data_IF_030441342493
#
_entry.id   IF_030441342493
#
_cell.length_a   1.000
_cell.length_b   1.000
_cell.length_c   1.000
_cell.angle_alpha   90.00
_cell.angle_beta   90.00
_cell.angle_gamma   90.00
#
_symmetry.space_group_name_H-M   'P 1'
#
loop_
_entity.id
_entity.type
_entity.pdbx_description
1 polymer ?
#
# COMPACT_ATOMS: atom_id res chain seq x y z
N UNK A 1 49.42 24.53 42.42
CA UNK A 1 48.50 24.61 43.05
C UNK A 1 47.20 25.76 42.73
N UNK A 2 45.89 24.43 41.95
CA UNK A 2 44.75 24.80 42.02
C UNK A 2 43.87 23.91 42.22
N UNK A 3 42.70 24.22 42.50
CA UNK A 3 42.04 22.72 42.67
C UNK A 3 40.91 22.07 41.74
N UNK A 4 40.93 20.72 41.85
CA UNK A 4 40.49 19.92 41.15
C UNK A 4 38.88 20.19 40.99
N UNK A 5 38.24 19.87 39.79
CA UNK A 5 36.65 20.27 40.33
C UNK A 5 35.60 18.88 40.06
N UNK A 6 34.19 19.08 40.92
CA UNK A 6 33.56 17.74 41.10
C UNK A 6 33.78 16.72 40.06
N UNK A 7 33.09 15.82 39.99
CA UNK A 7 32.81 14.30 39.29
C UNK A 7 31.55 14.61 38.76
N UNK A 8 30.92 14.41 37.83
CA UNK A 8 29.46 14.16 37.13
C UNK A 8 29.08 12.68 37.65
N UNK A 9 27.68 12.47 38.08
CA UNK A 9 27.48 11.39 38.72
C UNK A 9 27.40 9.97 37.13
N UNK A 10 27.74 8.61 38.04
CA UNK A 10 27.56 7.98 37.23
C UNK A 10 26.37 6.96 36.82
N UNK A 11 26.41 7.40 35.79
CA UNK A 11 24.74 6.62 35.13
C UNK A 11 25.57 4.99 34.76
N UNK A 12 25.26 4.08 35.83
CA UNK A 12 25.40 2.81 35.47
C UNK A 12 23.92 2.19 34.33
N UNK A 13 24.92 1.64 33.20
CA UNK A 13 23.61 0.90 32.06
C UNK A 13 24.83 0.98 30.67
N UNK A 14 25.56 -0.69 31.15
CA UNK A 14 26.09 -1.12 29.62
C UNK A 14 25.89 -1.42 28.47
N UNK A 15 26.79 -0.69 27.38
CA UNK A 15 25.97 -1.17 25.64
C UNK A 15 27.26 -0.85 24.70
N UNK A 16 27.97 -2.05 24.70
CA UNK A 16 28.87 -1.53 23.95
C UNK A 16 28.44 -0.97 22.62
N UNK A 17 28.78 0.18 21.98
CA UNK A 17 28.52 1.10 20.42
C UNK A 17 28.88 2.04 19.88
N UNK A 18 30.22 2.50 21.12
CA UNK A 18 30.39 4.05 20.69
C UNK A 18 31.63 4.10 19.50
N UNK A 19 32.60 3.51 19.42
CA UNK A 19 33.49 3.71 18.23
C UNK A 19 33.89 4.59 17.49
N UNK A 20 32.60 4.90 16.81
CA UNK A 20 32.82 5.80 15.69
C UNK A 20 31.67 7.08 15.90
N UNK A 21 31.37 7.70 16.68
CA UNK A 21 30.24 8.32 16.85
C UNK A 21 30.78 9.82 16.38
N UNK A 22 31.82 10.26 17.22
CA UNK A 22 32.42 11.44 17.15
C UNK A 22 33.29 11.31 15.60
N UNK A 23 33.73 10.67 15.44
CA UNK A 23 34.26 10.01 13.79
C UNK A 23 33.43 10.41 12.60
N UNK A 24 31.93 10.38 13.17
CA UNK A 24 31.07 9.95 12.30
C UNK A 24 29.83 11.27 12.33
N UNK A 25 30.13 11.96 13.10
CA UNK A 25 29.55 13.78 13.15
C UNK A 25 30.46 14.12 12.63
N UNK A 26 32.03 14.18 12.48
CA UNK A 26 32.83 15.16 11.76
C UNK A 26 32.45 14.92 10.21
N UNK A 27 32.48 13.54 9.91
CA UNK A 27 32.29 13.21 8.52
C UNK A 27 31.11 13.73 8.07
N UNK A 28 29.87 13.50 9.01
CA UNK A 28 29.04 13.88 8.22
C UNK A 28 28.65 15.99 7.71
N UNK A 29 29.50 16.27 9.08
CA UNK A 29 29.62 17.80 8.86
C UNK A 29 30.43 18.15 7.86
N UNK A 30 31.89 17.51 7.67
CA UNK A 30 32.68 17.61 5.97
C UNK A 30 31.94 17.69 5.09
N UNK A 31 30.52 15.84 4.80
CA UNK A 31 29.76 16.25 3.69
C UNK A 31 28.82 17.35 3.47
N UNK A 32 28.25 18.08 4.52
CA UNK A 32 27.38 19.02 4.74
C UNK A 32 28.20 20.29 3.56
N UNK A 33 29.31 20.41 4.65
CA UNK A 33 30.74 21.34 3.94
C UNK A 33 30.59 21.24 2.49
N UNK A 34 30.87 20.33 2.07
CA UNK A 34 30.84 20.07 0.90
C UNK A 34 30.03 19.74 -0.11
N UNK A 35 28.82 19.63 -0.01
CA UNK A 35 27.50 19.90 -0.44
C UNK A 35 26.96 21.49 -0.70
N UNK A 36 27.57 22.41 0.44
CA UNK A 36 27.29 23.63 0.42
C UNK A 36 27.41 24.43 -0.22
N UNK A 37 28.69 24.57 -0.93
CA UNK A 37 28.43 25.84 -2.21
C UNK A 37 28.04 25.15 -3.66
N UNK A 38 27.36 23.61 -3.73
CA UNK A 38 26.62 23.09 -4.78
C UNK A 38 25.33 22.44 -4.56
N UNK A 39 24.71 22.99 -3.47
CA UNK A 39 23.41 23.46 -3.48
C UNK A 39 23.54 24.84 -3.11
N UNK A 40 23.54 25.51 -4.18
CA UNK A 40 23.44 27.33 -3.75
C UNK A 40 21.94 27.31 -4.05
N UNK A 41 21.35 27.12 -5.32
CA UNK A 41 20.01 26.86 -5.86
C UNK A 41 18.76 26.38 -4.69
N UNK A 42 19.40 25.40 -4.13
CA UNK A 42 18.17 24.80 -2.83
C UNK A 42 18.73 24.85 -1.66
N UNK A 43 18.47 26.25 -0.93
CA UNK A 43 19.53 26.28 0.97
C UNK A 43 18.94 25.11 1.13
N UNK A 44 17.43 25.11 1.59
CA UNK A 44 16.69 24.05 2.02
C UNK A 44 16.89 22.62 2.31
N UNK A 45 17.56 22.12 1.49
CA UNK A 45 18.19 20.91 1.47
C UNK A 45 19.21 20.23 2.40
N UNK A 46 20.15 21.23 3.20
CA UNK A 46 20.87 21.09 4.22
C UNK A 46 20.40 20.71 5.32
N UNK A 47 19.41 21.98 5.96
CA UNK A 47 18.71 21.83 7.08
C UNK A 47 17.76 20.37 7.12
N UNK A 48 17.72 19.70 6.04
CA UNK A 48 16.83 18.83 5.40
C UNK A 48 17.04 17.72 5.83
N UNK A 49 18.43 17.61 5.13
CA UNK A 49 19.11 16.45 5.87
C UNK A 49 20.03 16.39 7.04
N UNK A 50 20.55 17.21 7.75
CA UNK A 50 20.48 17.82 8.87
C UNK A 50 19.62 16.89 10.03
N UNK A 51 18.35 17.59 9.61
CA UNK A 51 16.89 16.87 10.29
C UNK A 51 17.03 15.25 10.28
N UNK A 52 17.09 14.82 9.34
CA UNK A 52 16.99 13.20 8.75
C UNK A 52 17.97 12.55 9.57
N UNK A 53 19.03 13.42 9.48
CA UNK A 53 20.48 12.61 10.33
C UNK A 53 20.16 12.49 11.73
N UNK A 54 19.33 13.97 12.49
CA UNK A 54 19.16 13.53 13.94
C UNK A 54 18.09 12.67 14.34
N UNK A 55 17.15 12.33 13.25
CA UNK A 55 16.19 11.49 13.46
C UNK A 55 16.80 9.65 13.26
N UNK A 56 17.73 9.40 12.99
CA UNK A 56 18.21 8.14 12.39
C UNK A 56 18.65 7.78 13.87
N UNK A 57 18.97 6.13 14.05
CA UNK A 57 19.03 5.41 15.09
C UNK A 57 20.73 6.49 15.56
N UNK A 58 20.58 6.19 17.29
CA UNK A 58 21.62 6.48 17.65
C UNK A 58 22.74 5.45 17.36
N UNK A 59 22.43 4.03 17.23
CA UNK A 59 23.84 2.83 17.40
C UNK A 59 23.81 2.99 15.76
N UNK A 60 23.10 3.19 14.73
CA UNK A 60 23.43 3.42 13.44
C UNK A 60 24.08 4.57 13.06
N UNK A 61 23.84 5.74 13.89
CA UNK A 61 24.76 7.13 13.59
C UNK A 61 26.40 6.40 14.68
N UNK A 62 26.40 5.79 15.30
CA UNK A 62 27.33 5.06 15.59
C UNK A 62 28.37 4.07 15.11
N UNK A 63 28.09 3.76 13.74
CA UNK A 63 28.22 2.36 13.43
C UNK A 63 29.23 2.40 12.10
N UNK A 64 30.05 1.68 12.04
CA UNK A 64 30.84 1.13 11.10
C UNK A 64 30.31 1.41 9.70
N UNK A 65 29.12 0.92 9.35
CA UNK A 65 27.86 0.95 8.10
C UNK A 65 28.02 2.19 8.02
N UNK A 66 27.41 3.18 8.94
CA UNK A 66 27.18 4.49 8.22
C UNK A 66 29.00 5.22 8.38
N UNK A 67 30.28 5.17 8.82
CA UNK A 67 31.07 5.70 8.42
C UNK A 67 31.81 5.07 7.15
N UNK A 68 31.40 3.32 6.81
CA UNK A 68 31.55 3.60 5.29
C UNK A 68 30.78 4.35 4.23
N UNK A 69 29.14 4.34 4.62
CA UNK A 69 28.50 5.22 3.37
C UNK A 69 29.07 6.55 2.87
N UNK A 70 29.24 7.40 4.50
CA UNK A 70 29.53 8.64 5.09
C UNK A 70 30.82 8.98 3.18
N UNK A 71 32.30 8.54 4.03
CA UNK A 71 33.66 7.76 3.10
C UNK A 71 33.06 7.60 1.75
N UNK A 72 32.51 6.82 1.33
CA UNK A 72 31.88 6.43 0.05
C UNK A 72 31.35 8.02 -0.61
N UNK A 73 30.46 8.20 0.20
CA UNK A 73 29.85 9.41 -0.80
C UNK A 73 30.73 10.73 -1.01
N UNK A 74 31.28 10.86 0.62
CA UNK A 74 32.52 11.83 -0.20
C UNK A 74 33.34 12.03 -1.01
N UNK A 75 33.86 10.71 -1.39
CA UNK A 75 34.97 10.44 -2.77
C UNK A 75 33.89 10.79 -3.58
N UNK A 76 32.38 9.92 -3.52
CA UNK A 76 32.00 10.59 -5.04
C UNK A 76 31.60 11.88 -5.33
N UNK A 77 31.40 12.84 -4.23
CA UNK A 77 30.69 13.83 -4.26
C UNK A 77 32.30 14.70 -4.89
N UNK A 78 33.58 14.58 -4.44
CA UNK A 78 34.52 15.27 -4.68
C UNK A 78 35.08 14.55 -5.78
N UNK A 79 34.79 13.24 -6.64
CA UNK A 79 34.83 12.92 -8.04
C UNK A 79 33.90 13.55 -9.10
N UNK A 80 32.67 13.85 -8.69
CA UNK A 80 31.72 13.76 -9.55
C UNK A 80 30.39 14.79 -9.07
N UNK A 81 31.02 16.49 -8.78
CA UNK A 81 30.01 17.55 -8.29
C UNK A 81 29.11 17.36 -8.77
N UNK A 82 28.66 17.21 -10.20
CA UNK A 82 27.33 17.68 -10.72
C UNK A 82 26.12 16.28 -10.58
N UNK A 83 26.76 15.37 -9.77
CA UNK A 83 25.53 14.25 -9.46
C UNK A 83 25.45 14.66 -7.48
N UNK A 84 25.56 15.73 -7.09
CA UNK A 84 25.21 16.07 -5.47
C UNK A 84 24.11 15.64 -5.30
N UNK A 85 22.70 15.90 -5.43
CA UNK A 85 21.49 16.09 -5.70
C UNK A 85 21.42 14.23 -5.41
N UNK A 86 22.37 13.26 -5.97
CA UNK A 86 21.76 12.05 -6.19
C UNK A 86 22.45 11.47 -4.90
N UNK A 87 23.76 11.33 -4.71
CA UNK A 87 24.37 11.60 -3.34
C UNK A 87 23.61 11.90 -2.08
N UNK A 88 22.93 13.12 -2.02
CA UNK A 88 22.07 13.97 -1.23
C UNK A 88 21.22 12.36 -0.75
N UNK A 89 20.20 12.28 -2.38
CA UNK A 89 19.15 11.42 -2.14
C UNK A 89 19.39 10.18 -1.24
N UNK A 90 20.83 9.54 -1.65
CA UNK A 90 21.03 8.28 -1.20
C UNK A 90 21.50 8.32 0.63
N UNK A 91 21.81 9.56 0.75
CA UNK A 91 22.07 9.09 2.01
C UNK A 91 21.00 9.74 2.75
N UNK A 92 19.70 10.43 2.47
CA UNK A 92 18.61 10.51 2.96
C UNK A 92 17.73 9.33 2.82
N UNK A 93 17.87 8.48 2.14
CA UNK A 93 17.04 7.06 1.63
C UNK A 93 18.09 5.89 2.73
N UNK A 94 19.05 5.85 3.21
CA UNK A 94 19.95 5.32 4.38
C UNK A 94 18.86 6.03 5.86
N UNK A 95 19.26 7.13 5.90
CA UNK A 95 18.87 7.86 7.17
C UNK A 95 17.58 7.73 7.37
N UNK A 96 16.57 7.48 6.58
CA UNK A 96 15.10 7.52 6.64
C UNK A 96 14.96 5.69 7.06
N UNK A 97 15.37 5.31 6.27
CA UNK A 97 15.40 4.04 6.19
C UNK A 97 15.58 3.50 7.86
N UNK A 98 17.09 3.79 8.31
CA UNK A 98 17.65 3.17 9.54
C UNK A 98 16.85 5.02 10.91
N UNK A 99 15.71 5.24 10.42
CA UNK A 99 14.98 6.21 11.53
C UNK A 99 14.24 5.76 12.77
N UNK A 100 14.67 6.30 13.83
CA UNK A 100 13.72 5.38 15.51
C UNK A 100 12.50 5.09 14.62
N UNK A 101 12.26 4.24 14.68
CA UNK A 101 11.10 3.34 14.34
C UNK A 101 9.98 3.15 15.84
N UNK A 102 9.81 3.76 16.89
CA UNK A 102 8.93 3.78 18.14
C UNK A 102 7.85 2.80 17.53
N UNK A 103 8.29 2.21 18.29
CA UNK A 103 6.91 0.62 18.45
C UNK A 103 6.15 1.23 19.68
N UNK A 104 5.25 1.69 19.40
CA UNK A 104 4.44 2.41 20.39
C UNK A 104 3.86 1.42 21.70
N UNK A 105 4.48 1.10 23.24
CA UNK A 105 3.95 0.17 23.78
C UNK A 105 2.41 0.32 23.90
N UNK A 106 1.75 -0.59 23.90
CA UNK A 106 0.44 -0.54 24.34
C UNK A 106 0.53 -0.33 25.93
N UNK A 107 -0.31 0.51 26.14
CA UNK A 107 -0.76 1.52 27.22
C UNK A 107 -1.67 0.27 28.05
N UNK A 108 -1.22 -0.70 29.42
CA UNK A 108 -2.18 -1.60 29.88
C UNK A 108 -3.19 -1.07 30.98
N UNK A 109 -4.28 -0.55 30.67
CA UNK A 109 -4.97 -0.30 31.81
C UNK A 109 -4.44 -0.52 33.31
N UNK A 110 -5.75 0.72 34.26
CA UNK A 110 -5.00 0.61 35.87
C UNK A 110 -5.85 -0.41 36.10
N UNK A 111 -5.46 -1.20 37.27
CA UNK A 111 -5.87 -2.03 38.12
C UNK A 111 -6.99 -1.54 38.89
N UNK A 112 -8.70 -1.76 38.42
CA UNK A 112 -9.52 -1.53 39.71
C UNK A 112 -9.43 -2.52 40.86
N UNK A 113 -9.25 -1.64 41.74
CA UNK A 113 -9.53 -1.59 43.07
C UNK A 113 -10.10 -3.36 43.60
N UNK A 114 -8.90 -3.16 44.88
CA UNK A 114 -8.78 -4.44 45.43
C UNK A 114 -10.36 -4.69 46.74
N UNK A 115 -10.67 -5.89 46.57
CA UNK A 115 -11.73 -6.83 47.68
C UNK A 115 -11.21 -7.56 48.29
N UNK A 116 -11.62 -8.06 49.45
CA UNK A 116 -10.16 -8.46 50.83
C UNK A 116 -10.09 -10.00 50.81
N UNK A 117 -9.51 -10.58 51.53
CA UNK A 117 -9.17 -12.00 52.00
C UNK A 117 -10.30 -12.61 52.95
N UNK A 118 -10.63 -13.81 52.84
CA UNK A 118 -11.62 -14.67 53.73
C UNK A 118 -10.33 -15.93 53.82
N UNK A 119 -10.14 -15.83 55.10
CA UNK A 119 -9.42 -16.73 55.41
C UNK A 119 -9.73 -18.35 56.13
N UNK A 120 -9.48 -19.61 56.02
CA UNK A 120 -9.98 -20.74 56.71
C UNK A 120 -10.99 -21.07 57.82
N UNK A 121 -11.27 -22.25 57.04
CA UNK A 121 -10.54 -23.40 58.30
C UNK A 121 -11.47 -24.85 57.53
N UNK A 122 -10.66 -25.79 57.34
CA UNK A 122 -10.06 -27.41 57.54
C UNK A 122 -11.61 -28.04 56.73
N UNK A 123 -11.82 -29.54 56.46
CA UNK A 123 -10.59 -30.61 56.79
C UNK A 123 -10.84 -31.67 56.06
N UNK A 124 -9.53 -32.68 55.94
CA UNK A 124 -8.87 -34.03 55.38
C UNK A 124 -9.63 -34.19 54.70
N UNK A 125 -9.22 -35.43 53.99
CA UNK A 125 -7.81 -35.91 53.57
C UNK A 125 -6.94 -36.76 52.72
N UNK A 126 -6.07 -36.76 52.22
CA UNK A 126 -5.13 -37.77 52.26
C UNK A 126 -5.19 -38.74 50.84
N UNK A 127 -4.16 -38.55 49.60
CA UNK A 127 -2.92 -39.14 49.91
C UNK A 127 -3.59 -40.81 48.50
N UNK A 128 -2.78 -40.47 47.85
CA UNK A 128 -1.34 -40.68 47.26
C UNK A 128 -0.96 -40.56 45.86
N UNK A 129 0.03 -39.51 45.35
CA UNK A 129 1.21 -40.21 44.82
C UNK A 129 0.87 -41.32 43.64
N UNK A 130 1.77 -40.83 42.70
CA UNK A 130 2.90 -40.19 42.23
C UNK A 130 3.32 -40.61 40.71
N UNK A 131 4.10 -39.85 39.64
CA UNK A 131 4.76 -40.89 38.80
C UNK A 131 4.67 -39.88 37.34
N UNK A 132 5.19 -39.24 36.72
CA UNK A 132 5.65 -39.31 35.39
C UNK A 132 7.12 -40.16 35.66
N UNK A 133 7.43 -40.67 34.40
CA UNK A 133 7.79 -39.83 33.07
C UNK A 133 7.75 -40.68 31.49
N UNK A 134 7.91 -39.84 30.79
CA UNK A 134 8.92 -40.04 29.33
C UNK A 134 7.63 -40.92 28.46
N UNK A 135 7.86 -40.58 27.04
CA UNK A 135 8.39 -40.97 25.46
C UNK A 135 9.26 -41.48 25.27
N UNK A 136 10.02 -42.28 24.69
CA UNK A 136 9.19 -42.09 22.75
C UNK A 136 9.43 -43.10 21.50
N UNK A 137 8.81 -42.92 20.82
CA UNK A 137 9.63 -43.34 19.55
C UNK A 137 8.23 -44.96 19.55
N UNK A 138 8.00 -45.11 17.87
CA UNK A 138 8.30 -44.46 16.33
C UNK A 138 7.58 -45.51 15.47
N UNK A 139 7.33 -44.91 14.46
CA UNK A 139 6.81 -45.27 12.99
C UNK A 139 7.58 -46.69 12.93
N UNK A 140 6.90 -47.50 11.57
CA UNK A 140 5.96 -47.14 10.39
C UNK A 140 5.16 -48.47 9.70
N UNK A 141 4.84 -47.93 8.94
CA UNK A 141 4.32 -48.37 7.68
C UNK A 141 3.33 -49.85 7.38
N UNK A 142 2.32 -49.57 7.26
CA UNK A 142 1.54 -50.15 5.67
C UNK A 142 1.92 -51.52 5.20
N UNK A 143 0.92 -52.39 3.94
CA UNK A 143 -0.11 -52.02 3.97
C UNK A 143 -0.74 -53.31 3.72
N UNK A 144 -2.33 -53.46 3.51
CA UNK A 144 -3.26 -54.07 2.70
C UNK A 144 -3.69 -55.55 2.33
N UNK A 145 -4.84 -55.90 2.79
CA UNK A 145 -5.67 -56.58 1.79
C UNK A 145 -6.79 -57.32 2.41
N UNK A 146 -8.02 -57.48 1.68
CA UNK A 146 -9.17 -58.21 1.42
C UNK A 146 -8.90 -59.63 0.87
N UNK A 147 -9.32 -60.48 1.24
CA UNK A 147 -10.95 -60.57 0.79
C UNK A 147 -11.97 -61.76 1.53
N UNK A 148 -13.29 -61.41 0.73
CA UNK A 148 -14.16 -62.76 0.55
C UNK A 148 -15.63 -63.26 1.53
N UNK A 149 -16.67 -62.87 0.86
CA UNK A 149 -17.53 -63.21 0.78
C UNK A 149 -17.84 -64.63 0.78
N UNK A 150 -19.12 -65.46 0.72
CA UNK A 150 -20.60 -65.33 1.00
C UNK A 150 -21.05 -66.43 1.86
N UNK A 151 -22.12 -66.79 1.50
CA UNK A 151 -23.44 -66.47 1.64
C UNK A 151 -24.60 -66.82 2.54
N UNK A 152 -26.15 -66.12 2.55
CA UNK A 152 -26.93 -67.21 3.49
C UNK A 152 -28.19 -66.28 3.83
N UNK A 153 -29.20 -66.10 2.78
CA UNK A 153 -30.44 -65.87 2.27
C UNK A 153 -31.16 -65.23 3.88
N UNK A 154 -32.22 -64.32 3.52
CA UNK A 154 -33.97 -64.26 3.14
C UNK A 154 -34.14 -63.04 4.96
N UNK A 155 -35.23 -62.73 3.98
CA UNK A 155 -36.68 -61.60 4.66
C UNK A 155 -36.23 -60.68 4.42
N UNK A 156 -37.37 -59.94 3.61
CA UNK A 156 -38.38 -58.56 3.74
C UNK A 156 -38.30 -57.56 4.62
N UNK A 157 -39.19 -56.61 4.67
CA UNK A 157 -38.74 -55.05 4.75
C UNK A 157 -39.51 -54.56 5.66
N UNK A 158 -39.72 -52.99 5.54
CA UNK A 158 -38.92 -52.04 6.60
C UNK A 158 -38.77 -51.28 7.43
N UNK A 159 -38.77 -49.90 8.15
CA UNK A 159 -39.08 -48.71 8.73
C UNK A 159 -38.34 -48.47 9.80
N UNK A 160 -38.49 -47.47 10.39
CA UNK A 160 -37.17 -46.31 10.25
C UNK A 160 -36.91 -45.68 11.92
N UNK A 161 -35.31 -45.59 12.54
CA UNK A 161 -35.45 -45.40 13.50
C UNK A 161 -33.72 -44.86 13.77
N UNK A 162 -33.57 -43.35 13.00
CA UNK A 162 -32.30 -42.62 13.90
C UNK A 162 -31.44 -43.37 14.25
N UNK A 163 -30.20 -43.31 12.89
CA UNK A 163 -28.78 -42.99 12.92
C UNK A 163 -28.35 -42.21 13.02
N UNK A 164 -28.23 -40.82 14.28
CA UNK A 164 -26.93 -39.55 14.20
C UNK A 164 -25.89 -40.43 13.17
N UNK A 165 -25.92 -39.74 12.03
CA UNK A 165 -24.55 -39.40 11.31
C UNK A 165 -24.01 -38.45 11.41
N UNK A 166 -22.78 -38.59 12.46
CA UNK A 166 -21.80 -38.02 12.55
C UNK A 166 -21.68 -36.65 11.19
N UNK A 167 -21.86 -35.28 11.36
CA UNK A 167 -21.59 -33.97 10.82
C UNK A 167 -19.97 -34.51 10.95
N UNK A 168 -19.66 -33.94 10.01
CA UNK A 168 -17.59 -33.66 10.29
C UNK A 168 -17.48 -33.26 10.92
N UNK A 169 -16.65 -33.13 12.06
CA UNK A 169 -15.70 -32.25 12.87
C UNK A 169 -15.72 -31.18 12.11
N UNK A 170 -15.77 -30.04 11.51
CA UNK A 170 -15.58 -28.57 11.40
C UNK A 170 -13.63 -28.55 11.72
N UNK A 171 -12.93 -28.36 10.86
CA UNK A 171 -11.76 -28.09 11.28
C UNK A 171 -11.87 -26.62 11.62
N UNK A 172 -12.36 -26.10 12.11
CA UNK A 172 -12.19 -25.09 12.57
C UNK A 172 -11.09 -24.27 13.49
N UNK A 173 -10.70 -23.31 13.39
CA UNK A 173 -9.69 -22.86 14.00
C UNK A 173 -9.86 -22.86 15.39
N UNK A 174 -8.66 -23.30 16.76
CA UNK A 174 -9.10 -22.80 18.02
C UNK A 174 -9.63 -22.05 18.58
N UNK A 175 -10.56 -21.99 19.34
CA UNK A 175 -11.68 -20.90 20.05
C UNK A 175 -11.52 -19.79 20.42
N UNK A 176 -10.14 -20.17 21.20
CA UNK A 176 -9.54 -19.68 22.24
C UNK A 176 -8.59 -18.55 20.69
N UNK A 177 -7.83 -19.12 20.29
CA UNK A 177 -7.08 -17.92 18.87
C UNK A 177 -8.29 -17.02 18.26
N UNK A 178 -9.11 -17.34 18.05
CA UNK A 178 -10.49 -16.52 17.45
C UNK A 178 -10.82 -15.58 18.63
N UNK A 179 -11.08 -16.22 19.71
CA UNK A 179 -11.51 -14.70 20.66
C UNK A 179 -10.64 -13.69 20.76
N UNK A 180 -9.05 -14.05 21.02
CA UNK A 180 -7.73 -13.49 20.59
C UNK A 180 -7.66 -12.15 19.95
N UNK A 181 -7.69 -12.85 18.56
CA UNK A 181 -7.79 -11.83 17.45
C UNK A 181 -8.98 -11.45 17.67
N UNK A 182 -10.28 -11.52 17.83
CA UNK A 182 -11.31 -10.49 17.57
C UNK A 182 -11.20 -9.67 18.71
N UNK A 183 -10.87 -10.03 20.01
CA UNK A 183 -10.22 -8.67 21.16
C UNK A 183 -9.60 -7.96 20.41
N UNK A 184 -8.08 -8.51 19.88
CA UNK A 184 -7.40 -7.73 19.02
C UNK A 184 -7.97 -6.33 18.00
N UNK A 185 -8.78 -7.14 17.44
CA UNK A 185 -9.29 -5.92 16.36
C UNK A 185 -10.26 -5.08 17.19
N UNK A 186 -10.38 -5.44 18.35
CA UNK A 186 -11.67 -4.48 19.07
C UNK A 186 -10.52 -3.29 19.32
N UNK A 187 -9.20 -3.78 19.92
CA UNK A 187 -8.25 -2.65 20.33
C UNK A 187 -7.91 -2.36 19.34
N UNK A 188 -7.69 -2.57 18.37
CA UNK A 188 -6.91 -1.92 16.86
C UNK A 188 -8.35 -0.15 16.49
N UNK A 189 -9.41 -1.03 16.81
CA UNK A 189 -10.64 -0.21 16.28
C UNK A 189 -10.79 1.13 17.16
N UNK A 190 -10.60 0.76 18.31
CA UNK A 190 -10.10 1.63 19.27
C UNK A 190 -9.16 2.65 19.15
N UNK A 191 -8.07 2.25 19.30
CA UNK A 191 -6.92 3.29 18.80
C UNK A 191 -6.94 3.84 17.33
N UNK A 192 -7.63 3.06 16.56
CA UNK A 192 -7.82 4.29 15.06
C UNK A 192 -8.52 5.33 15.38
N UNK A 193 -9.79 5.00 16.10
CA UNK A 193 -10.57 5.99 16.70
C UNK A 193 -9.84 7.40 16.76
N UNK A 194 -8.92 7.28 17.96
CA UNK A 194 -8.40 7.73 19.08
C UNK A 194 -7.37 8.96 18.24
N UNK A 195 -6.52 7.84 16.83
CA UNK A 195 -6.04 8.77 16.09
C UNK A 195 -6.53 9.44 14.96
N UNK A 196 -7.84 9.24 14.65
CA UNK A 196 -8.44 10.05 13.54
C UNK A 196 -8.95 10.70 14.60
N UNK A 197 -9.56 10.99 15.73
CA UNK A 197 -9.40 12.51 16.82
C UNK A 197 -8.31 13.81 16.79
N UNK A 198 -7.13 12.49 16.62
CA UNK A 198 -5.91 13.93 17.41
C UNK A 198 -5.83 14.78 16.19
N UNK A 199 -5.59 16.16 16.17
CA UNK A 199 -5.20 17.27 15.68
C UNK A 199 -3.88 17.27 15.11
N UNK A 200 -3.69 17.28 14.04
CA UNK A 200 -1.84 17.44 13.24
C UNK A 200 -1.82 19.09 13.09
N UNK A 201 -0.24 19.24 13.68
CA UNK A 201 0.32 20.57 12.95
C UNK A 201 0.87 20.24 11.83
N UNK A 202 1.73 21.64 11.18
CA UNK A 202 2.66 21.24 9.99
C UNK A 202 4.12 20.62 10.38
N UNK A 203 4.52 20.73 11.78
CA UNK A 203 5.69 19.56 12.14
C UNK A 203 5.26 18.28 11.92
N UNK A 204 4.15 17.89 11.96
CA UNK A 204 3.76 16.75 12.73
C UNK A 204 3.20 16.15 10.98
N UNK A 205 2.69 16.99 10.62
CA UNK A 205 2.42 16.70 9.07
C UNK A 205 3.62 16.13 8.29
N UNK A 206 5.16 16.80 8.11
CA UNK A 206 6.00 15.97 7.76
C UNK A 206 6.78 14.82 8.51
N UNK A 207 6.20 14.55 9.36
CA UNK A 207 6.84 13.64 10.50
C UNK A 207 6.34 12.42 9.73
N UNK A 208 7.62 11.32 9.75
CA UNK A 208 7.22 10.35 9.40
C UNK A 208 6.37 9.23 10.48
N UNK A 209 6.23 9.45 10.98
CA UNK A 209 5.71 8.89 12.52
C UNK A 209 4.39 9.77 12.93
N UNK A 210 3.80 10.31 12.07
CA UNK A 210 2.19 11.54 12.11
C UNK A 210 1.42 10.79 12.72
N UNK A 211 0.39 10.94 13.36
CA UNK A 211 -0.92 9.93 14.12
C UNK A 211 -1.40 9.29 12.75
N UNK A 212 -1.64 10.38 11.51
CA UNK A 212 -2.11 10.09 10.22
C UNK A 212 -1.29 8.55 9.24
N UNK A 213 -0.03 8.29 9.58
CA UNK A 213 0.43 7.58 9.30
C UNK A 213 0.59 6.08 10.30
N UNK A 214 0.40 6.51 11.64
CA UNK A 214 -0.16 5.29 12.36
C UNK A 214 -1.53 4.98 12.19
N UNK A 215 -2.13 5.75 12.40
CA UNK A 215 -3.30 5.45 11.42
C UNK A 215 -3.58 3.90 10.36
N UNK A 216 -2.83 4.60 9.54
CA UNK A 216 -2.83 3.42 8.27
C UNK A 216 -1.67 2.14 8.44
N UNK A 217 -1.10 2.20 9.10
CA UNK A 217 -0.12 1.35 9.81
C UNK A 217 -1.16 0.13 10.62
N UNK A 218 -2.22 0.79 11.79
CA UNK A 218 -2.94 -0.21 11.95
C UNK A 218 -4.05 -0.71 11.41
N UNK A 219 -4.68 0.08 10.50
CA UNK A 219 -5.87 -0.21 9.55
C UNK A 219 -5.46 -1.19 8.63
N UNK A 220 -4.22 -1.72 8.17
CA UNK A 220 -3.10 -2.68 7.37
C UNK A 220 -2.84 -3.71 8.50
N UNK A 221 -2.78 -3.89 9.91
CA UNK A 221 -2.60 -4.58 10.11
C UNK A 221 -3.84 -5.00 10.96
N UNK A 222 -5.12 -4.54 10.74
CA UNK A 222 -6.26 -4.41 11.33
C UNK A 222 -6.57 -5.50 9.87
N UNK A 223 -6.76 -5.36 8.55
CA UNK A 223 -6.84 -6.39 7.84
C UNK A 223 -6.36 -7.31 7.59
N UNK A 224 -5.15 -7.63 7.94
CA UNK A 224 -4.22 -8.92 8.22
C UNK A 224 -4.88 -9.66 9.29
N UNK A 225 -5.57 -9.52 10.57
CA UNK A 225 -6.53 -10.14 11.26
C UNK A 225 -7.42 -10.11 10.88
N UNK A 226 -8.48 -9.61 9.80
CA UNK A 226 -9.19 -10.05 9.53
C UNK A 226 -9.23 -11.15 8.44
N UNK A 227 -8.69 -11.35 7.36
CA UNK A 227 -8.40 -12.05 6.80
C UNK A 227 -7.90 -13.52 7.15
N UNK A 228 -7.03 -13.52 8.32
CA UNK A 228 -6.54 -14.73 9.27
C UNK A 228 -8.06 -15.24 9.91
N UNK A 229 -8.87 -14.30 10.49
CA UNK A 229 -9.95 -14.62 11.41
C UNK A 229 -11.19 -14.92 9.92
N UNK A 230 -11.13 -14.90 9.07
CA UNK A 230 -12.07 -15.14 7.70
C UNK A 230 -11.86 -17.08 7.51
N UNK A 231 -10.15 -16.77 7.42
CA UNK A 231 -9.50 -18.46 7.57
C UNK A 231 -9.94 -19.36 8.39
N UNK A 232 -9.46 -18.95 9.78
CA UNK A 232 -9.87 -19.94 11.19
C UNK A 232 -11.38 -19.84 10.97
N UNK A 233 -12.23 -19.18 10.53
CA UNK A 233 -13.66 -19.54 11.00
C UNK A 233 -14.31 -20.28 9.55
N UNK A 234 -13.33 -20.66 8.44
CA UNK A 234 -14.10 -20.83 7.24
C UNK A 234 -14.98 -20.51 6.27
N UNK A 235 -14.54 -19.02 5.99
CA UNK A 235 -16.01 -17.92 5.63
C UNK A 235 -15.22 -16.89 4.53
N UNK A 236 -15.40 -16.86 3.46
CA UNK A 236 -14.49 -15.50 2.47
C UNK A 236 -14.63 -14.07 3.22
N UNK A 237 -13.55 -13.63 2.75
CA UNK A 237 -12.87 -12.66 3.17
C UNK A 237 -13.86 -11.15 2.38
N UNK A 238 -14.65 -11.68 1.77
CA UNK A 238 -15.76 -10.33 1.09
C UNK A 238 -16.51 -9.08 2.43
N UNK A 239 -16.64 -8.41 2.29
CA UNK A 239 -16.85 -7.31 3.03
C UNK A 239 -18.49 -6.83 2.60
N UNK A 240 -18.79 -6.55 2.01
CA UNK A 240 -19.67 -6.83 1.04
C UNK A 240 -19.92 -5.46 0.74
N UNK A 241 -18.70 -4.74 0.04
CA UNK A 241 -18.34 -3.75 -0.16
C UNK A 241 -19.52 -3.66 -1.87
N UNK A 242 -19.52 -2.47 -2.43
CA UNK A 242 -20.13 -2.27 -3.68
C UNK A 242 -19.62 -2.57 -4.45
N UNK A 243 -18.14 -2.36 -4.37
CA UNK A 243 -17.15 -3.17 -5.43
C UNK A 243 -17.12 -4.22 -5.42
N UNK A 244 -17.48 -5.42 -5.00
CA UNK A 244 -17.59 -6.96 -5.04
C UNK A 244 -18.86 -7.06 -5.38
N UNK A 245 -19.89 -6.40 -5.92
CA UNK A 245 -20.91 -6.73 -6.59
C UNK A 245 -20.80 -6.76 -8.00
N UNK A 246 -21.46 -7.81 -8.44
CA UNK A 246 -21.23 -7.81 -10.04
C UNK A 246 -21.94 -7.22 -10.95
N UNK A 247 -21.56 -6.37 -11.93
CA UNK A 247 -21.94 -5.71 -12.73
C UNK A 247 -22.29 -6.88 -13.73
N UNK A 248 -23.89 -6.99 -14.34
CA UNK A 248 -24.20 -7.51 -15.00
C UNK A 248 -24.23 -6.83 -16.49
N UNK A 249 -23.89 -7.43 -17.83
CA UNK A 249 -24.13 -7.13 -19.05
C UNK A 249 -24.21 -7.59 -19.93
N UNK A 250 -25.50 -6.79 -20.51
CA UNK A 250 -26.49 -7.53 -22.15
C UNK A 250 -26.54 -6.35 -22.61
N UNK A 251 -25.40 -5.96 -23.07
CA UNK A 251 -25.53 -4.12 -24.18
C UNK A 251 -25.98 -5.14 -25.78
N UNK A 252 -25.46 -6.04 -25.76
CA UNK A 252 -25.60 -6.31 -27.02
C UNK A 252 -26.19 -7.96 -27.72
N UNK A 253 -27.07 -7.92 -28.60
CA UNK A 253 -27.75 -9.21 -28.84
C UNK A 253 -27.19 -10.10 -29.14
N UNK A 254 -25.93 -10.65 -28.52
CA UNK A 254 -25.12 -11.34 -28.77
C UNK A 254 -24.88 -12.27 -27.45
N UNK A 255 -25.76 -13.40 -26.71
CA UNK A 255 -25.01 -14.03 -25.48
C UNK A 255 -23.28 -14.27 -25.28
N UNK A 256 -22.77 -14.21 -26.05
CA UNK A 256 -21.10 -14.95 -26.10
C UNK A 256 -20.40 -13.80 -25.92
N UNK A 257 -20.76 -12.30 -26.72
CA UNK A 257 -19.97 -11.13 -26.13
C UNK A 257 -20.24 -10.66 -25.01
N UNK A 258 -21.95 -11.02 -24.80
CA UNK A 258 -21.95 -9.95 -23.29
C UNK A 258 -21.65 -10.66 -22.22
N UNK A 259 -21.42 -12.50 -21.83
CA UNK A 259 -20.36 -13.14 -21.27
C UNK A 259 -18.98 -12.70 -20.84
N UNK A 260 -18.59 -12.65 -22.17
CA UNK A 260 -17.14 -12.25 -22.49
C UNK A 260 -17.04 -10.69 -21.72
N UNK A 261 -17.34 -9.85 -22.66
CA UNK A 261 -17.14 -8.08 -21.38
C UNK A 261 -17.98 -8.34 -19.89
N UNK A 262 -19.04 -9.37 -19.24
CA UNK A 262 -19.57 -9.27 -18.02
C UNK A 262 -18.19 -10.51 -17.50
N UNK A 263 -18.03 -11.28 -17.69
CA UNK A 263 -16.56 -11.30 -17.14
C UNK A 263 -15.63 -10.89 -17.29
N UNK A 264 -14.77 -9.92 -18.05
CA UNK A 264 -13.79 -8.94 -18.39
C UNK A 264 -14.01 -7.76 -16.93
N UNK A 265 -15.16 -7.48 -17.32
CA UNK A 265 -15.62 -6.22 -16.21
C UNK A 265 -15.40 -6.04 -14.75
N UNK A 266 -15.80 -7.73 -14.67
CA UNK A 266 -15.60 -7.74 -13.03
C UNK A 266 -14.59 -8.48 -12.55
N UNK A 267 -13.41 -8.42 -13.45
CA UNK A 267 -12.37 -8.83 -12.58
C UNK A 267 -11.36 -8.21 -11.71
N UNK A 268 -11.07 -7.80 -10.60
CA UNK A 268 -10.46 -7.27 -9.55
C UNK A 268 -9.36 -5.99 -10.29
N UNK A 269 -9.60 -4.33 -10.28
CA UNK A 269 -9.35 -3.94 -10.34
C UNK A 269 -9.52 -3.40 -12.29
N UNK A 270 -10.09 -4.27 -12.60
CA UNK A 270 -10.40 -3.65 -14.22
C UNK A 270 -11.23 -2.47 -14.55
N UNK A 271 -10.63 -1.75 -15.23
CA UNK A 271 -11.11 -0.92 -16.03
C UNK A 271 -10.82 -0.74 -17.16
N UNK A 272 -11.55 -0.89 -18.02
CA UNK A 272 -10.93 -0.84 -19.32
C UNK A 272 -11.11 -0.18 -20.17
N UNK A 273 -10.25 0.15 -21.32
CA UNK A 273 -10.51 0.89 -22.31
C UNK A 273 -10.96 0.33 -23.65
N UNK A 274 -11.65 1.25 -24.48
CA UNK A 274 -11.83 1.19 -25.84
C UNK A 274 -11.43 -0.06 -26.62
N UNK A 275 -10.39 -0.40 -26.50
CA UNK A 275 -9.17 -1.09 -27.30
C UNK A 275 -9.78 -2.64 -26.45
N UNK A 276 -9.54 -2.57 -24.79
CA UNK A 276 -9.92 -3.83 -24.73
C UNK A 276 -11.01 -4.65 -24.57
N UNK A 277 -12.30 -3.26 -25.08
CA UNK A 277 -13.54 -4.20 -25.01
C UNK A 277 -13.54 -4.70 -26.54
N UNK A 278 -12.78 -3.56 -27.47
CA UNK A 278 -13.08 -4.43 -28.84
C UNK A 278 -12.42 -5.68 -28.94
N UNK A 279 -11.02 -5.76 -28.41
CA UNK A 279 -10.57 -6.94 -27.73
C UNK A 279 -12.10 -8.28 -27.69
N UNK A 280 -12.35 -8.33 -26.49
CA UNK A 280 -13.14 -8.51 -26.11
C UNK A 280 -14.29 -9.28 -27.13
N UNK A 281 -14.98 -8.69 -27.81
CA UNK A 281 -15.70 -8.10 -28.83
C UNK A 281 -14.82 -9.60 -29.81
N UNK A 282 -14.00 -9.14 -30.48
CA UNK A 282 -13.44 -9.82 -31.51
C UNK A 282 -13.18 -11.23 -31.18
N UNK A 283 -12.34 -11.27 -30.05
CA UNK A 283 -12.48 -12.82 -29.47
C UNK A 283 -13.60 -13.31 -29.09
N UNK A 284 -14.75 -12.80 -28.85
CA UNK A 284 -15.41 -13.17 -29.07
C UNK A 284 -16.22 -14.30 -30.15
N UNK A 285 -16.38 -13.04 -30.92
CA UNK A 285 -16.42 -13.31 -32.85
C UNK A 285 -16.12 -14.46 -33.28
N UNK A 286 -14.54 -14.44 -33.11
CA UNK A 286 -13.49 -15.43 -33.52
C UNK A 286 -13.97 -16.71 -32.85
N UNK A 287 -14.13 -16.82 -31.76
CA UNK A 287 -14.25 -18.14 -30.92
C UNK A 287 -15.94 -18.59 -31.13
N UNK A 288 -16.93 -18.06 -31.50
CA UNK A 288 -18.05 -17.99 -31.72
C UNK A 288 -18.47 -18.33 -33.15
N UNK A 289 -17.96 -17.63 -34.04
CA UNK A 289 -17.98 -17.74 -35.43
C UNK A 289 -19.27 -16.74 -35.90
N UNK A 290 -19.35 -15.96 -35.23
CA UNK A 290 -20.43 -14.94 -35.28
C UNK A 290 -20.30 -14.07 -36.74
N UNK A 291 -19.43 -14.06 -37.70
CA UNK A 291 -19.67 -13.65 -38.73
C UNK A 291 -20.01 -12.36 -39.00
N UNK A 292 -19.41 -11.59 -37.45
CA UNK A 292 -19.68 -10.21 -37.63
C UNK A 292 -18.40 -9.04 -37.99
N UNK A 293 -19.01 -7.94 -39.07
CA UNK A 293 -18.01 -7.42 -39.63
C UNK A 293 -17.51 -6.12 -38.96
N UNK A 294 -16.04 -5.76 -39.55
CA UNK A 294 -15.63 -4.89 -38.86
C UNK A 294 -16.05 -3.21 -38.21
N UNK A 295 -17.31 -2.98 -38.89
CA UNK A 295 -17.34 -1.38 -38.79
C UNK A 295 -19.04 -1.88 -37.31
N UNK A 296 -19.41 -3.43 -37.98
CA UNK A 296 -20.40 -3.71 -36.84
C UNK A 296 -19.52 -3.69 -35.29
N UNK A 297 -18.42 -4.75 -35.54
CA UNK A 297 -17.84 -4.55 -33.96
C UNK A 297 -17.21 -3.14 -33.83
N UNK A 298 -17.14 -2.54 -34.34
CA UNK A 298 -16.35 -0.81 -33.87
C UNK A 298 -17.32 -0.05 -33.19
N UNK A 299 -18.16 -0.36 -33.97
CA UNK A 299 -20.01 0.31 -33.41
C UNK A 299 -20.48 -0.33 -32.06
N UNK A 300 -20.73 -1.91 -32.23
CA UNK A 300 -20.42 -2.43 -30.65
C UNK A 300 -19.84 -2.15 -29.68
N UNK A 301 -18.56 -1.93 -29.60
CA UNK A 301 -17.68 -1.42 -28.98
C UNK A 301 -17.52 -0.41 -28.41
N UNK A 302 -18.07 0.54 -29.42
CA UNK A 302 -18.40 1.97 -28.76
C UNK A 302 -19.36 2.11 -27.64
N UNK A 303 -20.75 1.62 -27.80
CA UNK A 303 -21.38 1.33 -26.91
C UNK A 303 -21.45 0.84 -26.03
N UNK A 304 -21.13 -0.20 -25.63
CA UNK A 304 -20.71 -0.93 -24.91
C UNK A 304 -19.39 -0.55 -23.92
N UNK A 305 -18.94 -0.06 -24.64
CA UNK A 305 -17.64 0.79 -23.83
C UNK A 305 -18.18 1.81 -22.93
N UNK A 306 -19.12 2.52 -24.00
CA UNK A 306 -20.14 3.53 -22.99
C UNK A 306 -20.84 3.46 -21.74
N UNK A 307 -21.68 2.28 -21.96
CA UNK A 307 -22.31 2.20 -20.92
C UNK A 307 -21.61 0.75 -19.87
N UNK A 308 -20.58 0.59 -20.17
CA UNK A 308 -19.75 -0.38 -18.91
C UNK A 308 -18.74 0.67 -18.38
N UNK A 309 -18.46 1.73 -19.13
CA UNK A 309 -17.84 2.61 -18.30
C UNK A 309 -18.62 3.45 -17.18
N UNK A 310 -19.78 3.78 -17.74
CA UNK A 310 -20.72 4.55 -16.96
C UNK A 310 -21.15 3.40 -15.30
N UNK A 311 -21.14 2.20 -15.60
CA UNK A 311 -21.55 1.50 -14.82
C UNK A 311 -20.66 1.22 -13.51
N UNK A 312 -19.11 0.98 -14.31
CA UNK A 312 -18.16 1.23 -13.83
C UNK A 312 -17.50 2.57 -12.93
N UNK A 313 -18.23 3.59 -13.18
CA UNK A 313 -17.96 4.89 -12.40
C UNK A 313 -19.14 4.89 -11.73
N UNK A 314 -20.06 4.48 -12.07
CA UNK A 314 -21.58 4.44 -10.95
C UNK A 314 -20.54 3.93 -9.63
N UNK A 315 -20.37 2.48 -9.69
CA UNK A 315 -20.40 1.37 -8.97
C UNK A 315 -18.92 1.83 -7.98
N UNK A 316 -18.15 2.24 -8.33
CA UNK A 316 -16.94 3.33 -7.43
C UNK A 316 -17.47 4.43 -7.03
N UNK A 317 -18.71 4.86 -7.43
CA UNK A 317 -19.00 6.23 -7.11
C UNK A 317 -19.72 6.15 -5.87
N UNK A 318 -20.12 5.02 -5.48
CA UNK A 318 -21.65 4.29 -4.54
C UNK A 318 -20.35 3.97 -3.51
N UNK A 319 -19.36 3.02 -3.95
CA UNK A 319 -18.65 2.55 -3.23
C UNK A 319 -17.56 3.77 -2.00
N UNK A 320 -17.58 4.62 -2.92
CA UNK A 320 -16.85 5.71 -2.43
C UNK A 320 -17.67 6.67 -1.10
N UNK A 321 -18.93 6.78 -1.76
CA UNK A 321 -20.23 7.56 -1.11
C UNK A 321 -20.40 6.77 0.38
N UNK A 322 -20.39 4.95 0.26
CA UNK A 322 -20.80 4.18 1.75
C UNK A 322 -19.81 3.89 2.25
N UNK A 323 -18.93 4.34 1.62
CA UNK A 323 -17.50 4.12 2.63
C UNK A 323 -16.73 5.37 3.14
N UNK A 324 -16.89 6.64 2.55
CA UNK A 324 -16.65 7.57 2.78
C UNK A 324 -16.31 8.37 4.00
N UNK A 325 -15.00 8.14 4.67
CA UNK A 325 -14.99 8.85 6.43
C UNK A 325 -15.14 7.91 7.12
N UNK A 326 -15.37 8.61 8.75
CA UNK A 326 -15.03 8.10 9.30
C UNK A 326 -16.63 8.03 10.73
N UNK A 327 -16.63 7.87 11.92
CA UNK A 327 -17.13 8.48 13.13
C UNK A 327 -17.65 9.36 13.09
N UNK A 328 -16.24 10.59 12.76
CA UNK A 328 -16.91 11.70 13.04
C UNK A 328 -17.37 12.68 11.55
N UNK A 329 -17.78 12.00 10.50
CA UNK A 329 -18.86 12.45 9.28
C UNK A 329 -20.08 11.76 9.32
N UNK A 330 -20.32 10.53 10.16
CA UNK A 330 -21.32 9.68 9.80
C UNK A 330 -22.73 9.87 10.17
N UNK A 331 -22.21 11.41 11.01
CA UNK A 331 -23.62 12.16 11.05
C UNK A 331 -23.85 13.46 10.21
N UNK A 332 -22.97 13.35 8.84
CA UNK A 332 -23.51 14.24 7.88
C UNK A 332 -24.53 14.63 7.86
N UNK A 333 -25.26 15.85 7.02
CA UNK A 333 -26.59 16.03 6.80
C UNK A 333 -26.08 17.31 5.99
N UNK A 334 -26.63 17.27 4.91
CA UNK A 334 -26.65 18.48 4.19
C UNK A 334 -27.51 19.93 4.55
N UNK A 335 -28.52 19.77 5.10
CA UNK A 335 -29.09 20.50 5.49
C UNK A 335 -28.77 21.39 7.07
N UNK A 336 -27.25 20.90 7.47
CA UNK A 336 -26.15 21.28 8.75
C UNK A 336 -25.71 22.03 8.60
N UNK A 337 -25.37 22.04 7.09
CA UNK A 337 -24.15 23.01 6.83
C UNK A 337 -24.28 24.45 7.12
N UNK A 338 -23.72 24.98 7.92
CA UNK A 338 -23.65 26.33 8.35
C UNK A 338 -23.74 27.70 7.54
N UNK A 339 -23.01 27.56 5.93
CA UNK A 339 -23.27 28.63 5.30
C UNK A 339 -24.42 28.56 4.59
N UNK A 340 -25.84 28.20 5.37
CA UNK A 340 -26.98 28.13 4.97
C UNK A 340 -27.67 28.95 5.95
N UNK A 341 -27.24 29.38 7.10
CA UNK A 341 -27.57 30.66 8.04
C UNK A 341 -26.72 31.92 7.74
N UNK A 342 -25.23 31.22 7.65
CA UNK A 342 -24.25 32.57 7.75
C UNK A 342 -24.44 33.20 6.06
N UNK A 343 -24.81 34.19 5.79
CA UNK A 343 -24.54 34.96 4.56
C UNK A 343 -22.98 35.43 4.10
N UNK A 344 -22.34 35.74 5.18
CA UNK A 344 -20.89 36.34 4.52
C UNK A 344 -19.68 34.93 4.52
N UNK A 345 -20.25 33.77 5.78
CA UNK A 345 -19.33 32.46 5.18
C UNK A 345 -20.37 31.81 3.58
N UNK A 346 -21.29 32.41 3.44
CA UNK A 346 -21.39 31.30 1.95
C UNK A 346 -21.12 32.38 0.42
N UNK A 347 -21.38 33.66 0.97
CA UNK A 347 -20.24 34.63 -0.06
C UNK A 347 -18.60 34.30 0.00
N UNK A 348 -18.10 34.21 0.71
CA UNK A 348 -16.81 33.68 1.05
C UNK A 348 -16.47 32.13 0.42
N UNK A 349 -17.78 31.31 0.44
CA UNK A 349 -17.54 29.62 -0.30
C UNK A 349 -17.77 30.20 -1.51
N UNK A 350 -18.53 31.27 -2.08
CA UNK A 350 -19.06 31.08 -3.67
C UNK A 350 -17.49 31.79 -4.22
N UNK A 351 -17.14 32.90 -3.33
CA UNK A 351 -15.62 33.47 -3.91
C UNK A 351 -14.61 32.17 -3.84
N UNK A 352 -14.74 31.20 -3.38
CA UNK A 352 -13.84 30.06 -3.33
C UNK A 352 -14.01 29.35 -4.43
N UNK A 353 -15.24 29.14 -3.90
CA UNK A 353 -15.79 28.44 -5.80
C UNK A 353 -15.10 28.83 -6.71
N UNK A 354 -15.41 29.79 -7.26
CA UNK A 354 -14.79 30.48 -8.68
C UNK A 354 -13.40 30.57 -8.81
N UNK A 355 -12.28 31.06 -7.78
CA UNK A 355 -10.87 30.68 -7.28
C UNK A 355 -10.87 29.34 -7.63
N UNK A 356 -11.56 28.38 -7.26
CA UNK A 356 -11.26 27.01 -7.56
C UNK A 356 -11.42 26.12 -8.79
N UNK A 357 -12.19 26.92 -9.37
CA UNK A 357 -12.83 26.51 -10.65
C UNK A 357 -11.95 26.99 -11.50
N UNK A 358 -11.29 28.09 -11.80
CA UNK A 358 -10.35 28.75 -12.59
C UNK A 358 -8.88 28.67 -12.33
N UNK A 359 -8.94 28.03 -10.81
CA UNK A 359 -7.35 27.31 -10.92
C UNK A 359 -7.13 26.02 -11.72
N UNK A 360 -8.32 25.30 -11.49
CA UNK A 360 -8.59 23.74 -11.89
C UNK A 360 -8.45 23.72 -13.38
N UNK A 361 -9.07 24.95 -14.30
CA UNK A 361 -8.96 25.26 -15.91
C UNK A 361 -7.04 25.63 -16.15
N UNK A 362 -6.86 26.47 -15.29
CA UNK A 362 -5.52 26.86 -15.65
C UNK A 362 -4.50 25.97 -15.65
N UNK A 363 -4.35 24.94 -14.96
CA UNK A 363 -4.04 23.89 -14.31
C UNK A 363 -3.93 22.66 -15.84
N UNK A 364 -5.07 22.88 -16.21
CA UNK A 364 -5.34 21.61 -17.24
C UNK A 364 -4.94 22.83 -18.41
N UNK A 365 -5.17 23.95 -18.80
CA UNK A 365 -4.26 24.35 -19.79
C UNK A 365 -2.89 24.90 -19.49
N UNK A 366 -2.37 24.94 -18.52
CA UNK A 366 -0.75 24.89 -18.47
C UNK A 366 -0.19 23.49 -19.11
N UNK A 367 -0.80 22.83 -18.69
CA UNK A 367 -0.47 21.01 -19.49
C UNK A 367 -0.57 20.76 -20.51
N UNK A 368 -2.03 21.76 -20.76
CA UNK A 368 -2.03 21.12 -22.88
C UNK A 368 -1.05 22.11 -23.80
N UNK A 369 -1.04 23.35 -23.08
CA UNK A 369 0.19 24.23 -23.82
C UNK A 369 1.61 23.55 -23.74
N UNK A 370 2.16 22.91 -22.54
CA UNK A 370 2.93 22.49 -22.36
C UNK A 370 3.48 21.49 -23.08
N UNK A 371 2.30 20.60 -23.38
CA UNK A 371 2.34 19.30 -24.44
C UNK A 371 2.41 19.69 -26.01
N UNK A 372 2.04 21.06 -26.30
CA UNK A 372 1.89 21.38 -27.84
C UNK A 372 3.11 22.05 -28.14
N UNK A 373 3.81 22.92 -27.00
CA UNK A 373 5.11 23.67 -27.21
C UNK A 373 6.61 22.24 -27.61
N UNK A 374 5.81 20.76 -26.98
CA UNK A 374 6.88 19.92 -26.62
C UNK A 374 6.68 19.03 -28.04
N UNK A 375 5.69 18.93 -28.71
CA UNK A 375 5.44 18.65 -29.99
C UNK A 375 6.25 19.60 -30.87
N UNK A 376 5.87 20.83 -30.60
CA UNK A 376 6.08 21.82 -31.59
C UNK A 376 7.98 21.74 -31.96
N UNK A 377 8.75 21.47 -30.52
CA UNK A 377 9.99 21.55 -30.35
C UNK A 377 10.49 20.38 -30.85
N UNK A 378 10.04 19.19 -31.17
CA UNK A 378 10.71 18.03 -31.53
C UNK A 378 10.40 18.09 -32.67
N UNK A 379 9.20 18.68 -33.69
CA UNK A 379 9.31 18.44 -35.21
C UNK A 379 9.86 19.62 -35.68
N UNK A 380 10.37 20.53 -34.87
CA UNK A 380 11.24 21.64 -35.47
C UNK A 380 12.64 21.12 -35.27
N UNK A 381 13.64 19.94 -34.62
CA UNK A 381 14.33 19.41 -34.39
C UNK A 381 14.43 18.11 -35.39
N UNK A 382 13.30 17.66 -35.80
CA UNK A 382 13.07 16.73 -37.13
C UNK A 382 13.20 17.26 -38.42
N UNK A 383 13.13 18.11 -38.74
CA UNK A 383 12.87 19.22 -39.64
C UNK A 383 14.54 20.03 -39.57
N UNK A 384 14.79 20.22 -38.66
CA UNK A 384 16.36 20.61 -38.71
C UNK A 384 17.15 19.07 -39.00
N UNK A 385 16.89 18.40 -38.34
CA UNK A 385 17.72 16.91 -38.88
C UNK A 385 17.29 16.60 -40.11
N UNK A 386 16.15 16.54 -40.82
CA UNK A 386 16.29 16.60 -42.68
C UNK A 386 16.78 17.04 -43.24
N UNK A 387 16.87 18.78 -43.48
CA UNK A 387 17.79 19.85 -43.60
C UNK A 387 19.06 19.40 -43.73
N UNK A 388 19.89 18.74 -42.71
CA UNK A 388 20.94 17.93 -42.02
C UNK A 388 21.45 17.50 -43.33
N UNK A 389 20.88 16.43 -43.35
CA UNK A 389 21.15 15.24 -44.67
C UNK A 389 21.44 14.99 -45.95
N UNK A 390 19.97 16.29 -46.47
CA UNK A 390 19.94 16.48 -47.36
C UNK A 390 21.11 17.66 -48.14
N UNK A 391 21.67 18.17 -47.16
CA UNK A 391 23.27 19.25 -47.51
C UNK A 391 23.84 18.49 -47.72
N UNK A 392 24.50 17.30 -47.40
CA UNK A 392 25.68 16.00 -47.67
C UNK A 392 26.01 15.65 -49.09
N UNK A 393 24.85 15.80 -50.22
CA UNK A 393 24.27 15.07 -51.47
C UNK A 393 25.12 15.73 -52.06
N UNK A 394 25.01 17.24 -52.15
CA UNK A 394 25.03 18.02 -53.30
C UNK A 394 26.78 18.66 -53.50
N UNK A 395 27.79 18.42 -53.10
CA UNK A 395 29.42 18.99 -53.30
C UNK A 395 30.33 17.67 -53.54
N UNK A 396 29.74 17.46 -54.91
CA UNK A 396 31.07 16.21 -55.31
C UNK A 396 31.05 16.31 -56.52
N UNK A 397 31.33 16.17 -57.22
CA UNK A 397 31.85 16.24 -59.42
C UNK A 397 31.55 17.29 -60.26
N UNK A 398 32.35 18.36 -60.39
CA UNK A 398 32.26 18.69 -61.37
C UNK A 398 33.54 19.19 -61.98
N UNK A 399 34.85 18.48 -62.24
CA UNK A 399 35.83 18.39 -62.93
C UNK A 399 35.81 17.51 -64.05
N UNK A 400 36.29 17.37 -64.91
CA UNK A 400 36.43 17.87 -66.46
C UNK A 400 36.63 17.35 -67.49
N UNK A 401 36.79 17.83 -68.31
CA UNK A 401 37.74 17.30 -69.52
C UNK A 401 37.01 16.77 -70.51
N UNK A 402 35.95 16.86 -71.42
CA UNK A 402 36.67 17.43 -73.16
C UNK A 402 36.96 16.12 -73.81
N UNK A 403 36.42 16.32 -75.23
CA UNK A 403 37.22 15.81 -76.53
C UNK A 403 36.38 14.27 -76.83
N UNK A 404 36.15 14.73 -78.47
CA UNK A 404 36.11 13.59 -79.29
C UNK A 404 34.82 13.06 -79.93
N UNK A 405 34.16 12.82 -80.83
CA UNK A 405 34.22 13.16 -82.55
C UNK A 405 34.28 11.77 -82.77
N UNK A 406 32.81 12.05 -83.67
CA UNK A 406 32.51 11.31 -85.05
C UNK A 406 31.32 10.97 -84.79
#
# INVERSE_FOLDING_TARGET
>A
PSPAGPPPPNGAGGGRGGAFWEENEQLFQQFLSLCAPLTQEHPEVLPFLSSRHLRAHPDFRGSAEFRNILGRLLRRVRGRRRKVYVYINELCTVLKARALRRRLPLRAPPAALQCPPASHRHSHGALHSSGNPSSPSQHPSAPSQHPSAPPGNAGAPPQPSSASEGSPRRTGGSRRQIRHLEHLLRVYASEIRRLQERELDLAELDSADSPYLQENRLKRRMMRIFRRLCQLKDCSSLTGRVLEQRIRFRGTRYPEVNRSIERFINRPDAFPDYSDILREIRGASARHGLGLGRRQMENMAQEAFREVGNRLQERRHLDLVYNFGSHLTDQYRPGMDPALSDPELAQRLRRNRRLALARLDDVIARFAQRQERHRESGTARKRGSAVRETGTRKTGTREGVQEQGT
#
